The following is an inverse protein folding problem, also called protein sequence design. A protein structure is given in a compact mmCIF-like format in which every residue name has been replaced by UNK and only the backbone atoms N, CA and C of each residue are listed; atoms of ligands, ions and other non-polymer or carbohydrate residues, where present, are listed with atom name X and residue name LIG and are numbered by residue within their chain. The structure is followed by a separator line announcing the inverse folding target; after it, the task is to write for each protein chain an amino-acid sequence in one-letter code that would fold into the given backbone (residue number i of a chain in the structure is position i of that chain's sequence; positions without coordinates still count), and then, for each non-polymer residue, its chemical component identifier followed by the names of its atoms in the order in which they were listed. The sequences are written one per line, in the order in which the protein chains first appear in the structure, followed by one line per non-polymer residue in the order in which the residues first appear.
data_IF_748170039093
#
_entry.id   IF_748170039093
#
_cell.length_a   1.000
_cell.length_b   1.000
_cell.length_c   1.000
_cell.angle_alpha   90.00
_cell.angle_beta   90.00
_cell.angle_gamma   90.00
#
_symmetry.space_group_name_H-M   'P 1'
#
loop_
_entity.id
_entity.type
_entity.pdbx_description
1 polymer ?
#
# COMPACT_ATOMS: atom_id res chain seq x y z
N UNK A 1 11.94 -15.23 7.33
CA UNK A 1 12.69 -15.60 6.48
C UNK A 1 11.01 -15.86 5.25
N UNK A 2 10.79 -15.77 3.98
CA UNK A 2 10.28 -15.59 3.15
C UNK A 2 10.14 -17.09 2.58
N UNK A 3 9.14 -18.08 2.83
CA UNK A 3 9.09 -19.22 2.55
C UNK A 3 9.21 -19.47 0.76
N UNK A 4 9.48 -20.32 0.14
CA UNK A 4 9.87 -20.77 -1.28
C UNK A 4 8.58 -20.95 -1.88
N UNK A 5 7.35 -21.77 -1.28
CA UNK A 5 6.21 -21.41 -2.08
C UNK A 5 5.63 -19.69 -2.63
N UNK A 6 5.85 -18.60 -1.69
CA UNK A 6 5.63 -17.49 -1.81
C UNK A 6 6.22 -16.76 -3.15
N UNK A 7 7.60 -17.40 -2.93
CA UNK A 7 8.64 -16.95 -4.56
C UNK A 7 8.24 -17.52 -5.35
N UNK A 8 7.69 -18.64 -5.42
CA UNK A 8 7.13 -19.30 -7.04
C UNK A 8 5.75 -18.72 -7.31
N UNK A 9 4.93 -18.48 -6.04
CA UNK A 9 3.63 -17.61 -6.74
C UNK A 9 4.17 -15.77 -7.43
N UNK A 10 4.94 -15.08 -7.08
CA UNK A 10 5.56 -14.33 -7.19
C UNK A 10 6.51 -14.26 -8.35
N UNK A 11 6.77 -15.44 -8.77
CA UNK A 11 7.59 -16.13 -10.39
C UNK A 11 6.24 -16.01 -11.46
N UNK A 12 5.49 -17.13 -10.49
CA UNK A 12 3.93 -17.15 -11.34
C UNK A 12 3.28 -15.77 -11.80
N UNK A 13 3.02 -14.92 -11.19
CA UNK A 13 2.94 -13.56 -11.37
C UNK A 13 3.59 -13.19 -12.54
N UNK A 14 4.82 -12.92 -12.25
CA UNK A 14 6.15 -12.28 -13.03
C UNK A 14 5.64 -13.08 -14.57
N UNK A 15 5.72 -14.42 -14.93
CA UNK A 15 5.70 -15.38 -15.82
C UNK A 15 4.40 -14.89 -16.71
N UNK A 16 2.74 -14.45 -16.19
CA UNK A 16 1.90 -13.92 -16.90
C UNK A 16 2.24 -12.66 -17.80
N UNK A 17 3.08 -12.08 -16.88
CA UNK A 17 3.74 -10.97 -18.26
C UNK A 17 4.48 -11.36 -19.35
N UNK A 18 5.10 -12.04 -18.99
CA UNK A 18 6.07 -13.10 -20.17
C UNK A 18 5.12 -13.83 -21.10
N UNK A 19 4.19 -14.24 -20.29
CA UNK A 19 3.54 -14.96 -21.93
C UNK A 19 2.54 -14.07 -22.84
N UNK A 20 2.60 -12.79 -22.34
CA UNK A 20 1.79 -11.96 -22.84
C UNK A 20 0.70 -11.74 -22.85
N UNK A 21 0.07 -12.08 -21.47
CA UNK A 21 -1.48 -11.80 -20.73
C UNK A 21 -0.97 -10.17 -19.92
N UNK A 22 -1.85 -9.47 -20.31
CA UNK A 22 -1.87 -8.43 -19.64
C UNK A 22 -3.36 -8.18 -18.35
N UNK A 23 -2.28 -7.68 -17.36
CA UNK A 23 -3.77 -7.19 -16.44
C UNK A 23 -4.43 -5.98 -16.77
N UNK A 24 -3.90 -4.94 -17.60
CA UNK A 24 -4.18 -3.96 -18.22
C UNK A 24 -5.62 -3.90 -19.52
N UNK A 25 -6.48 -3.18 -19.01
CA UNK A 25 -7.73 -3.01 -19.92
C UNK A 25 -7.44 -2.28 -20.78
N UNK A 26 -6.67 -2.85 -21.54
CA UNK A 26 -6.20 -2.23 -22.79
C UNK A 26 -7.57 -2.55 -23.86
N UNK A 27 -8.21 -3.90 -23.57
CA UNK A 27 -9.29 -4.29 -24.37
C UNK A 27 -10.25 -2.78 -24.34
N UNK A 28 -10.34 -2.81 -22.99
CA UNK A 28 -11.39 -1.23 -23.05
C UNK A 28 -10.94 -0.08 -23.63
N UNK A 29 -9.29 0.20 -23.39
CA UNK A 29 -9.06 1.55 -24.16
C UNK A 29 -10.00 1.38 -25.80
N UNK A 30 -9.57 0.44 -26.11
CA UNK A 30 -9.81 -0.06 -27.94
C UNK A 30 -11.18 -0.36 -28.36
N UNK A 31 -12.15 -0.26 -27.07
CA UNK A 31 -13.11 -0.93 -28.09
C UNK A 31 -14.06 -0.69 -26.21
N UNK A 32 -13.87 0.90 -25.85
CA UNK A 32 -14.46 1.45 -24.58
C UNK A 32 -16.17 1.46 -25.43
N UNK A 33 -16.55 1.99 -25.98
CA UNK A 33 -17.85 2.06 -27.09
C UNK A 33 -18.47 1.21 -26.85
N UNK A 34 -18.29 -0.16 -27.21
CA UNK A 34 -18.51 -1.58 -27.10
C UNK A 34 -18.76 -2.07 -25.90
N UNK A 35 -17.88 -1.89 -25.12
CA UNK A 35 -17.60 -2.55 -23.61
C UNK A 35 -18.82 -1.70 -23.09
N UNK A 36 -19.00 -0.52 -22.95
CA UNK A 36 -19.33 0.30 -22.19
C UNK A 36 -21.01 0.40 -22.64
N UNK A 37 -21.37 0.03 -23.81
CA UNK A 37 -22.80 -0.28 -24.27
C UNK A 37 -23.64 -0.66 -23.69
N UNK A 38 -24.28 -0.96 -23.41
CA UNK A 38 -25.72 -1.64 -22.40
C UNK A 38 -26.22 -3.15 -23.31
N UNK A 39 -26.57 -2.70 -24.47
CA UNK A 39 -26.69 -3.77 -25.20
C UNK A 39 -25.76 -4.98 -25.67
N UNK A 40 -24.34 -4.26 -25.59
CA UNK A 40 -23.45 -5.79 -25.26
C UNK A 40 -23.16 -6.19 -23.81
N UNK A 41 -23.21 -5.42 -22.90
CA UNK A 41 -22.90 -6.08 -21.32
C UNK A 41 -24.45 -7.02 -21.29
N UNK A 42 -25.58 -6.58 -21.94
CA UNK A 42 -26.33 -7.38 -21.52
C UNK A 42 -26.45 -8.58 -22.45
N UNK A 43 -25.53 -8.92 -23.28
CA UNK A 43 -25.34 -10.64 -24.08
C UNK A 43 -24.15 -11.19 -23.82
N UNK A 44 -23.35 -10.45 -22.87
CA UNK A 44 -22.08 -10.69 -22.54
C UNK A 44 -21.47 -10.95 -20.91
N UNK A 45 -22.43 -10.20 -20.24
CA UNK A 45 -22.19 -10.09 -18.76
C UNK A 45 -23.00 -11.39 -18.15
N UNK A 46 -22.43 -12.55 -17.54
CA UNK A 46 -23.37 -13.21 -17.02
C UNK A 46 -23.58 -13.25 -15.15
N UNK A 47 -22.66 -12.19 -14.99
CA UNK A 47 -22.88 -11.87 -13.07
C UNK A 47 -21.50 -10.64 -13.22
N UNK A 48 -22.51 -9.73 -12.43
CA UNK A 48 -22.05 -8.28 -11.99
C UNK A 48 -22.57 -7.49 -13.50
N UNK A 49 -21.51 -6.14 -13.03
CA UNK A 49 -21.92 -5.29 -14.24
C UNK A 49 -20.18 -4.53 -14.49
N UNK A 50 -19.90 -4.95 -15.87
CA UNK A 50 -18.46 -3.99 -16.04
C UNK A 50 -18.79 -2.53 -15.15
N UNK A 51 -17.74 -1.98 -14.41
CA UNK A 51 -17.98 -0.96 -14.41
C UNK A 51 -16.52 -0.04 -15.11
N UNK A 52 -16.28 1.35 -15.20
CA UNK A 52 -15.23 1.88 -15.52
C UNK A 52 -14.31 2.24 -14.11
N UNK A 53 -13.94 1.26 -13.31
CA UNK A 53 -13.17 2.08 -11.88
C UNK A 53 -12.02 2.23 -12.24
N UNK A 54 -11.92 1.67 -13.76
CA UNK A 54 -9.75 1.05 -13.74
C UNK A 54 -9.57 2.02 -15.38
N UNK A 55 -10.49 3.26 -15.06
CA UNK A 55 -10.23 4.36 -16.36
C UNK A 55 -9.24 5.32 -15.78
N UNK A 56 -8.42 5.53 -14.78
CA UNK A 56 -7.30 5.92 -14.15
C UNK A 56 -6.19 4.91 -14.98
N UNK A 57 -5.84 3.78 -15.30
CA UNK A 57 -5.51 3.16 -16.39
C UNK A 57 -5.50 3.41 -17.23
N UNK A 58 -6.39 2.66 -17.98
CA UNK A 58 -6.67 2.62 -19.95
C UNK A 58 -6.93 3.89 -20.41
N UNK A 59 -7.21 4.73 -19.93
CA UNK A 59 -7.76 6.42 -20.21
C UNK A 59 -6.56 7.06 -19.73
N UNK A 60 -5.70 7.38 -19.32
CA UNK A 60 -4.78 8.07 -18.73
C UNK A 60 -3.22 7.39 -18.47
N UNK A 61 -2.91 6.15 -17.80
CA UNK A 61 -1.56 5.85 -17.81
C UNK A 61 -1.42 4.93 -18.80
N UNK A 62 -2.13 4.33 -19.64
CA UNK A 62 -1.97 4.16 -21.29
C UNK A 62 -1.82 4.31 -21.98
N UNK A 63 -2.03 5.75 -22.53
CA UNK A 63 -1.95 6.80 -23.39
C UNK A 63 -0.97 7.24 -23.44
N UNK A 64 -0.88 7.80 -21.42
CA UNK A 64 0.50 8.38 -21.33
C UNK A 64 2.06 7.67 -21.96
N UNK A 65 2.15 6.78 -21.41
CA UNK A 65 3.48 5.53 -21.69
C UNK A 65 3.38 5.13 -22.92
N UNK A 66 2.19 5.21 -23.85
CA UNK A 66 2.00 5.29 -25.50
C UNK A 66 2.99 6.28 -26.40
N UNK A 67 2.42 7.58 -25.68
CA UNK A 67 2.91 8.99 -26.07
C UNK A 67 4.28 8.91 -25.83
N UNK A 68 4.76 8.68 -25.14
CA UNK A 68 6.31 8.63 -24.67
C UNK A 68 6.88 7.74 -25.66
N UNK A 69 6.35 6.37 -26.44
CA UNK A 69 7.17 5.33 -27.03
C UNK A 69 7.30 5.72 -28.59
N UNK A 70 6.04 6.54 -28.68
CA UNK A 70 5.73 7.07 -30.19
C UNK A 70 6.41 8.82 -30.48
N UNK A 71 7.03 9.15 -29.42
CA UNK A 71 7.47 11.03 -29.54
C UNK A 71 8.96 10.70 -30.42
N UNK A 72 9.22 11.90 -30.62
CA UNK A 72 10.51 11.81 -31.37
C UNK A 72 11.23 13.33 -30.87
N UNK A 73 12.17 13.05 -30.01
CA UNK A 73 12.49 11.88 -29.57
C UNK A 73 12.00 11.08 -28.65
N UNK A 74 12.14 9.84 -28.84
CA UNK A 74 11.34 8.82 -27.52
C UNK A 74 11.42 9.38 -25.93
N UNK A 75 10.22 9.12 -25.41
CA UNK A 75 10.91 9.36 -23.68
C UNK A 75 11.47 10.61 -23.62
N UNK A 76 10.75 11.83 -23.78
CA UNK A 76 11.57 13.33 -23.81
C UNK A 76 10.82 13.59 -22.38
N UNK A 77 11.50 14.67 -22.15
CA UNK A 77 10.74 15.22 -20.57
C UNK A 77 9.80 16.23 -20.95
N UNK A 78 9.37 16.78 -21.78
CA UNK A 78 8.45 17.35 -22.71
C UNK A 78 7.59 16.49 -23.51
N UNK A 79 6.62 16.39 -23.92
CA UNK A 79 5.93 15.41 -24.63
C UNK A 79 4.87 16.34 -25.29
N UNK A 80 4.85 16.72 -26.46
CA UNK A 80 4.01 17.28 -27.20
C UNK A 80 2.70 16.57 -27.92
N UNK A 81 2.85 15.25 -27.77
CA UNK A 81 1.54 14.36 -28.06
C UNK A 81 0.96 14.29 -27.29
N UNK A 82 0.66 15.11 -26.28
CA UNK A 82 0.14 14.92 -24.72
C UNK A 82 -0.49 16.35 -24.86
N UNK A 83 -1.70 16.77 -25.08
CA UNK A 83 -2.53 18.34 -24.86
C UNK A 83 -2.04 19.61 -25.59
N UNK A 84 -1.11 20.49 -24.96
CA UNK A 84 -0.34 21.77 -25.15
C UNK A 84 1.03 21.24 -25.34
N UNK A 85 1.65 19.89 -24.98
CA UNK A 85 2.96 19.81 -24.71
C UNK A 85 2.50 19.86 -22.72
N UNK A 86 2.87 18.18 -22.18
CA UNK A 86 3.14 18.08 -21.00
C UNK A 86 4.51 17.80 -20.52
N UNK A 87 4.55 18.26 -19.12
CA UNK A 87 5.64 17.71 -18.06
C UNK A 87 5.52 16.47 -17.58
N UNK A 88 6.79 15.25 -18.20
CA UNK A 88 6.46 13.68 -17.55
C UNK A 88 6.61 13.85 -15.91
N UNK A 89 7.60 14.39 -15.45
CA UNK A 89 7.73 13.85 -13.94
C UNK A 89 6.55 14.66 -13.44
N UNK A 90 5.28 13.95 -13.71
CA UNK A 90 4.49 14.27 -13.26
C UNK A 90 3.75 13.26 -11.83
N UNK A 91 2.47 13.55 -11.96
CA UNK A 91 1.90 12.08 -10.99
C UNK A 91 1.49 11.13 -11.61
N UNK A 92 2.00 10.40 -12.47
CA UNK A 92 1.55 9.38 -13.34
C UNK A 92 3.34 8.70 -13.55
N UNK A 93 3.57 7.08 -13.48
CA UNK A 93 4.58 6.23 -14.37
C UNK A 93 4.47 6.29 -15.59
N UNK A 94 5.03 7.32 -15.75
CA UNK A 94 5.62 7.56 -17.25
C UNK A 94 7.16 7.36 -17.54
N UNK A 95 7.14 6.21 -18.55
CA UNK A 95 8.38 6.47 -18.84
C UNK A 95 9.50 7.73 -19.26
N UNK A 96 10.46 7.97 -18.77
CA UNK A 96 11.47 9.15 -19.03
C UNK A 96 12.96 8.84 -19.46
N UNK A 97 13.67 9.17 -20.08
CA UNK A 97 15.36 9.15 -20.34
C UNK A 97 15.71 10.53 -19.52
N UNK A 98 15.90 10.27 -18.42
CA UNK A 98 16.48 11.49 -17.47
C UNK A 98 17.39 11.00 -16.50
N UNK A 99 17.83 11.45 -15.68
CA UNK A 99 19.01 11.33 -14.56
C UNK A 99 17.83 10.21 -13.54
N UNK A 100 16.58 10.44 -13.73
CA UNK A 100 16.29 9.80 -12.73
C UNK A 100 15.28 8.61 -12.94
N UNK A 101 15.62 8.11 -14.05
CA UNK A 101 15.45 6.40 -14.54
C UNK A 101 15.91 5.89 -13.63
N UNK A 102 16.95 5.66 -13.48
CA UNK A 102 17.42 4.80 -12.21
C UNK A 102 16.61 4.41 -11.03
N UNK A 103 16.05 5.42 -10.58
CA UNK A 103 15.37 5.68 -9.31
C UNK A 103 13.56 5.73 -9.63
N UNK A 104 13.37 4.68 -10.63
CA UNK A 104 11.96 4.83 -11.21
C UNK A 104 12.11 3.10 -11.67
N UNK A 105 12.47 2.26 -11.25
CA UNK A 105 12.72 0.64 -11.99
C UNK A 105 11.23 0.08 -12.21
N UNK A 106 10.10 0.57 -11.96
CA UNK A 106 8.91 0.33 -12.24
C UNK A 106 8.59 0.63 -13.85
N UNK A 107 9.24 1.46 -14.29
CA UNK A 107 9.01 2.03 -15.54
C UNK A 107 10.00 1.45 -16.75
N UNK A 108 11.02 0.70 -16.33
CA UNK A 108 11.65 0.19 -17.01
C UNK A 108 11.21 -0.61 -18.13
N UNK A 109 10.42 -1.95 -18.01
CA UNK A 109 9.57 -2.68 -19.10
C UNK A 109 9.03 -1.83 -19.86
N UNK A 110 8.35 -0.16 -19.81
CA UNK A 110 8.11 0.26 -21.08
C UNK A 110 9.20 0.64 -22.25
N UNK A 111 10.77 0.01 -21.99
CA UNK A 111 11.57 0.24 -23.54
C UNK A 111 11.57 -0.86 -24.16
N UNK A 112 10.74 -2.22 -23.41
CA UNK A 112 10.54 -3.42 -23.96
C UNK A 112 9.95 -3.29 -25.28
N UNK A 113 10.43 -4.20 -26.96
CA UNK A 113 9.08 -3.71 -27.71
C UNK A 113 7.69 -4.11 -27.48
N UNK A 114 7.02 -3.58 -28.79
CA UNK A 114 5.62 -3.78 -28.75
C UNK A 114 4.66 -4.09 -27.54
N UNK A 115 3.73 -5.20 -27.43
CA UNK A 115 2.91 -5.56 -26.13
C UNK A 115 3.77 -5.99 -24.90
N UNK A 116 5.15 -6.38 -25.21
CA UNK A 116 5.56 -6.68 -23.76
C UNK A 116 5.90 -5.58 -22.86
N UNK A 117 5.82 -4.22 -23.65
CA UNK A 117 6.35 -2.90 -22.83
C UNK A 117 5.41 -2.74 -20.86
N UNK A 118 3.70 -2.94 -22.31
CA UNK A 118 2.89 -2.62 -20.80
C UNK A 118 2.51 -4.07 -20.05
N UNK A 119 2.39 -5.64 -20.86
CA UNK A 119 2.40 -6.76 -19.87
C UNK A 119 3.29 -6.83 -19.06
N UNK A 120 4.82 -7.00 -18.94
CA UNK A 120 5.78 -7.15 -18.22
C UNK A 120 5.41 -5.93 -17.34
N UNK A 121 5.74 -4.54 -17.32
CA UNK A 121 5.16 -3.55 -16.35
C UNK A 121 4.37 -4.11 -14.95
N UNK A 122 3.16 -4.26 -16.01
CA UNK A 122 1.69 -4.88 -15.02
C UNK A 122 2.50 -5.84 -13.97
N UNK A 123 2.54 -6.83 -14.55
CA UNK A 123 2.83 -8.32 -13.66
C UNK A 123 4.30 -7.93 -12.86
N UNK A 124 5.30 -6.73 -13.25
CA UNK A 124 6.61 -7.26 -12.42
C UNK A 124 6.21 -6.40 -11.39
N UNK A 125 4.99 -5.28 -11.88
CA UNK A 125 4.99 -4.34 -10.12
C UNK A 125 3.94 -4.97 -8.96
N UNK A 126 3.10 -5.94 -10.11
CA UNK A 126 2.50 -6.79 -8.88
C UNK A 126 3.69 -7.91 -8.41
N UNK A 127 4.44 -8.89 -9.06
CA UNK A 127 5.46 -9.50 -8.00
C UNK A 127 5.96 -8.82 -7.16
N UNK A 128 6.70 -7.80 -7.67
CA UNK A 128 7.65 -7.02 -6.65
C UNK A 128 6.57 -6.43 -5.54
N UNK A 129 5.46 -5.92 -5.61
CA UNK A 129 4.68 -5.28 -4.62
C UNK A 129 4.70 -6.36 -3.21
N UNK A 130 4.24 -7.84 -4.16
CA UNK A 130 3.91 -9.35 -3.18
C UNK A 130 5.31 -9.21 -2.35
N UNK A 131 6.18 -9.36 -3.14
CA UNK A 131 7.89 -9.83 -2.40
C UNK A 131 8.38 -8.40 -1.55
N UNK A 132 7.73 -7.22 -1.66
CA UNK A 132 8.09 -5.86 -0.84
C UNK A 132 7.25 -5.96 0.41
N UNK A 133 5.90 -6.34 0.89
CA UNK A 133 4.94 -6.75 1.56
C UNK A 133 5.18 -8.12 2.31
N UNK A 134 5.61 -9.23 1.30
CA UNK A 134 6.25 -10.29 2.09
C UNK A 134 7.99 -10.10 3.33
N UNK A 135 8.38 -9.19 2.41
CA UNK A 135 9.51 -8.65 3.24
C UNK A 135 9.37 -7.93 4.32
N UNK A 136 8.51 -6.81 4.25
CA UNK A 136 7.95 -6.34 5.36
C UNK A 136 7.29 -6.93 6.00
N UNK A 137 6.62 -7.64 6.70
CA UNK A 137 6.07 -8.70 7.16
C UNK A 137 6.90 -9.45 8.03
N UNK A 138 7.69 -10.03 6.71
CA UNK A 138 8.95 -10.73 7.25
C UNK A 138 9.63 -10.23 8.80
N UNK A 139 10.00 -9.13 8.32
CA UNK A 139 10.58 -8.29 9.11
C UNK A 139 10.09 -7.77 10.17
N UNK A 140 8.88 -7.01 10.10
CA UNK A 140 7.91 -6.69 11.29
C UNK A 140 7.42 -7.58 12.04
N UNK A 141 7.77 -9.19 11.53
CA UNK A 141 6.97 -10.48 12.64
C UNK A 141 8.31 -11.22 13.26
N UNK A 142 9.73 -10.55 12.77
CA UNK A 142 10.71 -11.35 13.03
C UNK A 142 11.07 -11.94 14.33
N UNK A 143 11.78 -13.16 14.62
CA UNK A 143 11.86 -13.20 15.84
C UNK A 143 13.79 -14.23 15.60
N UNK A 144 14.62 -13.90 16.61
CA UNK A 144 16.02 -14.84 16.26
C UNK A 144 15.93 -16.67 16.31
N UNK A 145 15.08 -17.21 16.55
CA UNK A 145 15.01 -18.19 16.04
C UNK A 145 13.75 -18.49 14.96
N UNK A 146 14.54 -19.41 13.90
CA UNK A 146 13.98 -19.73 12.76
C UNK A 146 12.44 -20.67 13.13
N UNK A 147 10.91 -20.23 13.12
CA UNK A 147 10.06 -21.01 12.66
C UNK A 147 9.42 -21.23 11.80
N UNK A 148 9.04 -22.18 11.32
CA UNK A 148 8.00 -22.46 9.69
C UNK A 148 7.12 -22.07 10.04
N UNK A 149 6.38 -22.51 10.34
CA UNK A 149 4.97 -22.05 11.23
C UNK A 149 4.91 -20.29 11.07
N UNK A 150 5.59 -19.69 11.85
CA UNK A 150 5.56 -18.06 11.82
C UNK A 150 5.96 -18.14 10.35
N UNK A 151 7.04 -18.13 9.92
CA UNK A 151 7.33 -18.01 8.24
C UNK A 151 6.24 -18.19 7.87
N UNK A 152 5.23 -19.33 7.29
CA UNK A 152 3.88 -19.47 6.60
C UNK A 152 2.79 -18.44 6.68
N UNK A 153 2.29 -18.19 8.37
CA UNK A 153 1.87 -16.87 9.09
C UNK A 153 1.83 -15.90 8.34
N UNK A 154 3.68 -15.22 8.60
CA UNK A 154 3.41 -14.30 7.88
C UNK A 154 3.69 -14.06 6.20
N UNK A 155 3.98 -15.26 5.40
CA UNK A 155 3.67 -14.83 3.71
C UNK A 155 1.53 -14.90 3.45
N UNK A 156 1.15 -15.88 4.23
CA UNK A 156 0.00 -15.68 4.21
C UNK A 156 -0.63 -14.64 4.53
N UNK A 157 -0.51 -13.44 5.88
CA UNK A 157 -0.68 -11.92 5.67
C UNK A 157 -0.40 -11.21 4.93
N UNK A 158 1.17 -11.49 3.97
CA UNK A 158 1.32 -10.78 3.07
C UNK A 158 0.40 -11.42 1.85
N UNK A 159 0.09 -12.25 1.75
CA UNK A 159 -0.89 -12.39 0.43
C UNK A 159 -2.30 -11.93 0.70
N UNK A 160 -2.97 -11.92 2.13
CA UNK A 160 -4.24 -10.84 2.43
C UNK A 160 -3.67 -10.06 2.34
N UNK A 161 -2.64 -9.19 2.95
CA UNK A 161 -2.72 -7.68 2.66
C UNK A 161 -2.12 -7.52 0.83
N UNK A 162 -1.40 -7.92 -0.16
CA UNK A 162 -1.64 -8.13 -1.51
C UNK A 162 -3.00 -8.18 -2.28
N UNK A 163 -4.23 -8.90 -1.46
CA UNK A 163 -4.74 -8.90 -2.44
C UNK A 163 -6.17 -8.18 -1.67
N UNK A 164 -5.79 -6.99 -0.57
CA UNK A 164 -6.80 -5.94 0.08
C UNK A 164 -7.32 -5.32 -1.15
N UNK A 165 -8.72 -4.71 -0.47
CA UNK A 165 -9.51 -4.02 -1.38
C UNK A 165 -8.42 -2.13 -1.55
N UNK A 166 -7.72 -2.38 -0.97
CA UNK A 166 -6.50 -0.67 -1.16
C UNK A 166 -5.21 -1.28 -1.91
N UNK A 167 -4.90 -2.61 -2.26
CA UNK A 167 -3.81 -2.51 -3.13
C UNK A 167 -4.65 -3.21 -4.60
N UNK A 168 -5.72 -3.42 -4.32
CA UNK A 168 -6.49 -4.08 -6.26
C UNK A 168 -7.07 -2.75 -6.19
N UNK A 169 -7.68 -2.16 -5.53
CA UNK A 169 -8.33 -0.58 -6.08
C UNK A 169 -8.01 0.17 -6.29
N UNK A 170 -6.48 0.64 -6.03
CA UNK A 170 -5.57 1.20 -6.42
C UNK A 170 -4.52 1.06 -7.55
N UNK A 171 -4.34 -0.16 -7.59
CA UNK A 171 -3.42 -0.89 -8.41
C UNK A 171 -2.65 -0.02 -9.52
N UNK A 172 -3.54 0.53 -10.36
CA UNK A 172 -3.32 1.53 -11.18
C UNK A 172 -2.19 3.04 -11.01
N UNK A 173 -2.32 3.21 -9.37
CA UNK A 173 -2.26 4.60 -9.89
C UNK A 173 -0.22 4.30 -8.78
N UNK A 174 0.22 5.44 -9.11
CA UNK A 174 1.34 5.71 -8.29
C UNK A 174 1.64 5.33 -6.76
N UNK A 175 0.27 5.72 -6.35
CA UNK A 175 -0.16 5.20 -4.56
C UNK A 175 0.58 4.62 -4.17
N UNK A 176 0.37 3.02 -5.39
CA UNK A 176 0.99 1.32 -5.23
C UNK A 176 2.36 1.39 -5.04
N UNK A 177 2.54 1.89 -6.15
CA UNK A 177 4.35 2.25 -6.53
C UNK A 177 5.16 2.78 -5.65
N UNK A 178 4.74 3.94 -4.71
CA UNK A 178 4.55 4.35 -3.63
C UNK A 178 4.75 3.39 -2.34
N UNK A 179 3.85 2.78 -2.10
CA UNK A 179 3.67 1.78 -0.90
C UNK A 179 4.45 0.20 -1.30
N UNK A 180 4.82 -0.11 -1.88
CA UNK A 180 5.76 -1.06 -2.90
C UNK A 180 6.81 -0.11 -1.98
N UNK A 181 7.48 0.91 -2.77
CA UNK A 181 8.96 1.04 -2.08
C UNK A 181 9.07 1.58 -0.80
N UNK A 182 7.54 1.82 0.07
CA UNK A 182 7.94 2.25 1.17
C UNK A 182 7.96 0.63 1.99
N UNK A 183 7.60 -0.27 1.40
CA UNK A 183 7.51 -1.44 2.00
C UNK A 183 9.08 -1.89 2.46
N UNK A 184 9.69 -2.03 0.87
CA UNK A 184 11.35 -2.05 0.58
C UNK A 184 11.99 -1.10 1.73
N UNK A 185 11.90 -0.01 1.70
CA UNK A 185 12.66 1.61 2.44
C UNK A 185 12.47 0.22 3.70
N UNK A 186 11.09 0.24 4.74
CA UNK A 186 10.93 -0.01 5.87
C UNK A 186 11.38 -1.57 6.32
N UNK A 187 11.31 -2.26 5.32
CA UNK A 187 11.87 -3.87 5.20
C UNK A 187 13.77 -3.62 5.05
N UNK A 188 14.33 -2.76 4.56
CA UNK A 188 15.83 -2.74 4.04
C UNK A 188 16.57 -1.95 5.54
N UNK A 189 15.61 -1.03 5.63
CA UNK A 189 16.04 -0.26 7.48
C UNK A 189 15.87 -1.39 8.92
N UNK A 190 14.79 -2.30 8.84
CA UNK A 190 14.44 -2.98 10.00
C UNK A 190 15.54 -4.24 9.49
N UNK A 191 15.98 -4.92 8.34
CA UNK A 191 16.99 -5.79 7.63
C UNK A 191 18.43 -5.21 8.27
N UNK A 192 18.95 -4.02 8.54
CA UNK A 192 19.94 -3.09 8.69
C UNK A 192 20.63 -3.27 10.37
N UNK A 193 19.40 -2.95 10.93
CA UNK A 193 19.47 -2.93 12.03
C UNK A 193 19.92 -4.53 13.10
N UNK A 194 18.94 -5.80 12.49
CA UNK A 194 19.04 -6.84 12.67
C UNK A 194 20.33 -7.83 12.39
N UNK A 195 20.94 -7.39 10.48
CA UNK A 195 21.89 -8.37 10.40
C UNK A 195 23.04 -7.80 10.70
N UNK A 196 23.40 -6.15 11.11
CA UNK A 196 24.76 -5.93 11.42
C UNK A 196 25.10 -4.95 9.68
N UNK A 197 24.83 -5.71 8.91
CA UNK A 197 25.58 -5.34 7.72
C UNK A 197 24.95 -3.54 6.97
N UNK A 198 25.40 -2.47 7.63
CA UNK A 198 25.21 -1.47 7.98
C UNK A 198 25.46 -0.49 6.69
N UNK A 199 26.49 -1.09 6.00
CA UNK A 199 26.67 -0.32 4.15
C UNK A 199 25.72 -0.61 3.74
N UNK A 200 25.30 -1.92 2.78
CA UNK A 200 24.53 -2.32 2.31
C UNK A 200 23.34 -2.06 2.40
N UNK A 201 23.02 -2.21 3.80
CA UNK A 201 21.80 -1.69 4.41
C UNK A 201 21.15 -0.61 4.30
N UNK A 202 21.85 0.47 4.69
CA UNK A 202 21.84 1.85 4.50
C UNK A 202 22.12 2.38 2.78
N UNK A 203 22.57 1.45 1.77
CA UNK A 203 22.31 2.01 0.69
C UNK A 203 21.02 1.68 0.10
N UNK A 204 20.90 -0.01 0.42
CA UNK A 204 19.22 -0.31 0.09
C UNK A 204 18.76 0.51 0.61
N UNK A 205 18.30 1.25 1.93
CA UNK A 205 17.87 1.82 2.77
C UNK A 205 17.31 3.23 1.47
N UNK A 206 18.46 3.91 1.24
CA UNK A 206 18.56 5.54 0.81
C UNK A 206 17.94 5.60 -0.78
N UNK A 207 18.16 3.98 -1.16
CA UNK A 207 18.02 3.70 -2.70
C UNK A 207 16.65 3.34 -2.77
N UNK A 208 15.52 2.50 -2.19
CA UNK A 208 14.27 2.39 -2.04
C UNK A 208 13.44 3.47 -1.44
N UNK A 209 13.85 4.32 -0.84
CA UNK A 209 13.51 5.84 -0.19
C UNK A 209 13.82 6.40 -1.55
N UNK A 210 15.24 6.72 -2.39
CA UNK A 210 14.49 7.48 -3.39
C UNK A 210 13.35 7.36 -4.36
N UNK A 211 13.34 5.71 -4.79
CA UNK A 211 11.95 4.98 -5.54
C UNK A 211 10.76 5.22 -5.30
N UNK A 212 10.69 5.63 -4.02
CA UNK A 212 9.78 5.61 -3.16
C UNK A 212 9.13 7.20 -3.75
N UNK A 213 9.68 7.84 -3.27
CA UNK A 213 10.01 9.63 -3.86
C UNK A 213 9.85 10.13 -4.80
N UNK A 214 10.65 9.17 -6.10
CA UNK A 214 10.83 9.45 -7.54
C UNK A 214 8.82 9.16 -7.90
N UNK A 215 8.24 8.67 -6.94
CA UNK A 215 6.60 8.23 -7.24
C UNK A 215 5.89 9.47 -6.81
N UNK A 216 5.81 10.11 -7.59
CA UNK A 216 4.85 11.52 -6.84
C UNK A 216 3.24 11.16 -6.75
N UNK A 217 3.49 10.85 -5.12
CA UNK A 217 1.93 10.50 -4.60
C UNK A 217 2.11 11.11 -3.29
N UNK A 218 2.13 12.30 -3.28
CA UNK A 218 2.47 13.42 -1.99
C UNK A 218 1.18 13.10 -0.56
N UNK A 219 -0.25 12.81 -1.04
CA UNK A 219 -1.18 12.54 -0.22
C UNK A 219 -1.10 11.36 1.49
N UNK A 220 0.13 10.30 0.66
CA UNK A 220 0.41 9.32 1.56
C UNK A 220 1.57 9.00 1.76
N UNK A 221 2.61 9.83 1.12
CA UNK A 221 3.85 10.29 2.14
C UNK A 221 4.29 10.39 3.43
N UNK A 222 3.59 11.22 4.44
CA UNK A 222 3.74 11.48 5.59
C UNK A 222 3.18 10.57 6.88
N UNK A 223 1.68 9.75 6.52
CA UNK A 223 1.45 8.97 7.05
C UNK A 223 2.20 7.31 7.33
N UNK A 224 2.81 7.09 5.69
CA UNK A 224 3.59 5.62 5.64
C UNK A 224 5.09 6.46 6.50
N UNK A 225 5.34 7.07 6.55
CA UNK A 225 6.55 7.90 6.85
C UNK A 225 6.98 7.67 8.57
N UNK A 226 5.43 7.99 9.12
CA UNK A 226 5.26 7.69 10.68
C UNK A 226 5.18 6.12 10.94
N UNK A 227 4.56 4.92 10.17
CA UNK A 227 4.82 3.57 10.29
C UNK A 227 5.97 2.88 10.53
N UNK A 228 6.66 3.73 9.05
CA UNK A 228 7.89 3.25 8.58
C UNK A 228 9.07 3.47 9.70
N UNK A 229 8.98 4.59 9.99
CA UNK A 229 9.92 5.52 11.05
C UNK A 229 9.66 4.45 12.87
N UNK A 230 8.47 4.39 12.49
CA UNK A 230 7.87 3.52 13.94
C UNK A 230 8.62 2.20 13.94
N UNK A 231 8.36 1.56 12.93
CA UNK A 231 9.44 -0.02 12.72
C UNK A 231 10.80 0.44 13.15
N UNK A 232 11.61 1.38 12.37
CA UNK A 232 12.95 1.29 12.28
C UNK A 232 13.11 2.14 13.94
N UNK A 233 12.55 2.42 14.61
CA UNK A 233 12.87 3.34 16.25
C UNK A 233 12.76 1.50 16.60
N UNK A 234 12.14 0.49 16.81
CA UNK A 234 11.77 -0.36 17.83
C UNK A 234 12.57 -2.06 16.67
N UNK A 235 13.18 -1.38 15.71
CA UNK A 235 14.16 -2.82 15.49
C UNK A 235 15.52 -2.06 15.80
N UNK A 236 15.53 -1.06 16.01
CA UNK A 236 17.32 -0.31 16.69
C UNK A 236 16.88 -0.15 18.19
N UNK A 237 15.98 -0.45 18.94
CA UNK A 237 15.80 -0.52 19.85
C UNK A 237 15.47 -1.77 21.08
N UNK A 238 15.18 -2.69 20.04
CA UNK A 238 15.26 -3.90 20.35
C UNK A 238 17.01 -4.72 20.47
N UNK A 239 17.72 -4.04 19.88
CA UNK A 239 19.31 -4.29 19.76
C UNK A 239 19.89 -3.63 20.61
N UNK A 240 19.21 -2.45 21.53
CA UNK A 240 20.21 -1.56 22.22
C UNK A 240 20.74 -0.65 21.08
N UNK A 241 20.47 -0.16 20.21
CA UNK A 241 21.73 0.48 19.43
C UNK A 241 20.59 1.31 18.30
N UNK A 242 19.94 2.59 19.88
CA UNK A 242 19.50 3.66 19.05
C UNK A 242 20.34 4.73 18.51
N UNK A 243 21.55 5.11 18.58
CA UNK A 243 22.30 5.60 17.34
C UNK A 243 22.37 5.11 16.36
N UNK A 244 22.48 3.59 16.21
CA UNK A 244 22.35 3.03 14.60
C UNK A 244 21.31 3.54 14.00
N UNK A 245 19.87 4.01 14.88
CA UNK A 245 18.91 4.18 13.58
C UNK A 245 19.33 5.26 12.72
N UNK A 246 20.24 6.47 13.16
CA UNK A 246 20.24 7.46 12.93
C UNK A 246 20.74 7.75 11.46
N UNK A 247 22.16 7.14 11.08
CA UNK A 247 21.94 7.03 9.42
C UNK A 247 21.30 6.45 8.65
N UNK A 248 20.17 5.21 9.12
CA UNK A 248 19.35 4.60 8.48
C UNK A 248 17.99 5.49 8.06
N UNK A 249 17.88 6.38 8.97
CA UNK A 249 16.94 7.58 8.68
C UNK A 249 17.89 8.85 8.35
N UNK A 250 18.68 9.12 7.86
CA UNK A 250 19.56 9.71 6.99
C UNK A 250 19.45 9.28 5.39
N UNK A 251 19.46 8.15 5.82
CA UNK A 251 19.38 7.16 4.52
C UNK A 251 17.82 7.79 3.74
N UNK A 252 16.89 7.79 4.66
CA UNK A 252 15.50 7.94 4.72
C UNK A 252 15.18 9.40 3.95
N UNK A 253 15.76 10.05 4.66
CA UNK A 253 15.85 11.46 4.36
C UNK A 253 16.70 12.01 2.99
N UNK A 254 17.73 11.00 2.88
CA UNK A 254 18.51 11.19 1.50
C UNK A 254 17.86 10.90 0.31
N UNK A 255 17.17 9.95 0.36
CA UNK A 255 16.22 9.41 -0.87
C UNK A 255 15.15 10.37 -0.80
N UNK A 256 14.31 10.62 0.35
CA UNK A 256 13.51 12.02 -0.06
C UNK A 256 13.91 13.04 -0.43
N UNK A 257 14.98 13.69 -0.09
CA UNK A 257 15.35 14.88 -0.87
C UNK A 257 15.69 14.23 -2.51
N UNK A 258 16.24 13.22 -3.18
CA UNK A 258 16.58 13.01 -4.26
C UNK A 258 15.53 13.19 -4.95
N UNK A 259 14.25 12.60 -4.61
CA UNK A 259 13.07 12.65 -5.38
C UNK A 259 12.31 13.98 -5.40
N UNK A 260 12.03 14.91 -3.78
CA UNK A 260 12.02 16.24 -4.14
C UNK A 260 12.40 16.75 -5.15
N UNK A 261 14.29 16.59 -5.15
CA UNK A 261 14.68 17.20 -6.38
C UNK A 261 14.78 16.20 -7.57
N UNK A 262 14.05 15.13 -7.97
CA UNK A 262 13.62 15.08 -8.78
C UNK A 262 12.21 15.80 -9.72
N UNK A 263 11.52 16.16 -8.89
CA UNK A 263 9.89 16.68 -9.14
C UNK A 263 10.19 18.03 -9.25
N UNK A 264 11.03 18.72 -8.60
CA UNK A 264 11.43 20.22 -8.52
C UNK A 264 11.10 20.65 -9.43
N UNK A 265 11.49 20.68 -10.87
CA UNK A 265 10.82 21.35 -11.99
C UNK A 265 8.77 21.14 -11.72
N UNK A 266 8.14 20.17 -11.56
CA UNK A 266 6.96 20.05 -11.71
C UNK A 266 6.40 20.66 -10.50
N UNK A 267 7.08 20.50 -9.30
CA UNK A 267 6.29 21.81 -7.96
C UNK A 267 6.21 22.35 -8.70
N UNK A 268 7.37 23.45 -9.02
CA UNK A 268 7.40 24.86 -9.75
C UNK A 268 6.16 25.49 -10.31
N UNK A 269 5.30 24.20 -10.84
CA UNK A 269 4.26 24.55 -12.06
C UNK A 269 3.14 24.52 -11.30
N UNK A 270 3.03 23.08 -10.10
CA UNK A 270 1.94 23.58 -9.72
C UNK A 270 1.44 23.36 -7.89
N UNK A 271 2.76 24.47 -7.24
CA UNK A 271 2.43 25.03 -6.05
C UNK A 271 1.29 25.73 -6.24
N UNK A 272 0.83 26.28 -6.54
CA UNK A 272 -0.08 27.34 -6.86
C UNK A 272 -1.60 26.95 -7.08
N UNK A 273 -1.17 25.30 -7.70
CA UNK A 273 -2.88 24.84 -8.10
C UNK A 273 -3.62 24.53 -6.89
N UNK A 274 -5.04 24.29 -7.24
CA UNK A 274 -5.83 23.86 -6.18
C UNK A 274 -5.53 22.66 -5.55
N UNK A 275 -4.99 21.33 -6.64
CA UNK A 275 -4.24 20.22 -6.07
C UNK A 275 -3.24 19.52 -7.32
N UNK A 276 -1.82 19.49 -6.38
CA UNK A 276 -1.95 18.90 -5.03
C UNK A 276 -1.34 20.22 -4.22
N UNK A 277 -0.95 21.79 -5.01
CA UNK A 277 -0.24 22.73 -4.14
C UNK A 277 -0.71 23.16 -3.17
N UNK A 278 -2.23 23.83 -3.37
CA UNK A 278 -2.43 24.87 -2.10
C UNK A 278 -3.77 23.79 -1.28
N UNK A 279 -3.52 22.47 -1.46
CA UNK A 279 -4.41 21.45 -0.51
C UNK A 279 -4.08 21.30 1.06
N UNK A 280 -4.46 21.75 1.45
CA UNK A 280 -4.28 21.33 3.42
C UNK A 280 -5.76 20.49 3.67
N UNK A 281 -5.36 19.02 4.67
CA UNK A 281 -6.33 18.73 4.90
C UNK A 281 -6.32 19.30 6.73
N UNK A 282 -7.52 19.12 7.35
CA UNK A 282 -7.99 19.36 8.75
C UNK A 282 -7.57 17.38 9.50
N UNK A 283 -7.59 17.68 10.44
CA UNK A 283 -7.67 16.87 11.60
C UNK A 283 -9.13 16.17 12.11
N UNK A 284 -9.35 14.72 12.02
CA UNK A 284 -10.98 14.09 12.39
C UNK A 284 -11.54 14.14 11.32
N UNK A 285 -11.30 14.35 10.05
CA UNK A 285 -11.61 14.30 8.63
C UNK A 285 -12.56 12.93 8.42
N UNK A 286 -12.71 11.63 9.22
CA UNK A 286 -13.18 10.31 9.37
C UNK A 286 -13.81 10.34 10.78
N UNK A 287 -15.44 9.51 10.57
CA UNK A 287 -15.75 9.29 11.92
C UNK A 287 -15.31 7.95 12.29
N UNK A 288 -14.97 7.95 13.52
CA UNK A 288 -14.54 6.22 14.49
C UNK A 288 -15.56 5.07 14.19
N UNK A 289 -16.43 5.53 13.40
CA UNK A 289 -17.12 4.08 13.02
C UNK A 289 -16.32 3.42 11.26
N UNK A 290 -15.73 4.55 10.34
CA UNK A 290 -15.03 3.64 9.62
C UNK A 290 -14.08 3.05 9.94
N UNK A 291 -13.86 2.77 11.33
CA UNK A 291 -13.08 1.48 11.33
C UNK A 291 -13.98 -0.21 11.27
N UNK A 292 -15.24 0.27 11.11
CA UNK A 292 -16.10 -1.23 10.70
C UNK A 292 -15.11 -1.59 9.02
N UNK A 293 -14.49 -0.52 8.44
CA UNK A 293 -14.17 -0.75 6.73
C UNK A 293 -13.11 -1.59 6.99
N UNK A 294 -12.06 -1.79 8.18
CA UNK A 294 -11.58 -2.77 8.57
C UNK A 294 -12.15 -4.14 7.94
N UNK A 295 -13.48 -4.25 8.41
CA UNK A 295 -13.68 -5.89 8.02
C UNK A 295 -14.08 -5.84 6.54
N UNK A 296 -14.44 -5.33 5.86
CA UNK A 296 -15.11 -5.31 4.98
C UNK A 296 -15.56 -3.68 3.99
N UNK A 297 -14.34 -3.27 3.55
CA UNK A 297 -14.85 -2.04 2.70
C UNK A 297 -15.59 -1.65 2.11
N UNK A 298 -15.86 -2.78 1.43
CA UNK A 298 -17.07 -2.68 -0.06
C UNK A 298 -18.72 -2.58 1.02
N UNK A 299 -18.71 -3.12 1.95
CA UNK A 299 -20.05 -2.87 2.83
C UNK A 299 -20.16 -1.81 2.97
N UNK A 300 -20.04 -0.21 3.03
CA UNK A 300 -19.47 1.13 3.01
C UNK A 300 -20.12 1.84 1.72
N UNK A 301 -19.55 0.97 0.87
CA UNK A 301 -19.61 1.29 -0.40
C UNK A 301 -21.22 1.41 -0.99
N UNK A 302 -21.19 -0.51 -0.47
CA UNK A 302 -22.45 -1.29 -1.86
C UNK A 302 -24.17 -0.83 -0.66
N UNK A 303 -23.63 -1.07 0.33
CA UNK A 303 -24.76 -0.88 1.08
C UNK A 303 -24.49 0.37 2.75
N UNK A 304 -24.63 1.84 2.36
CA UNK A 304 -24.93 2.62 2.51
C UNK A 304 -25.73 2.84 4.01
N UNK A 305 -25.61 2.77 5.33
CA UNK A 305 -26.39 2.66 6.54
C UNK A 305 -27.14 4.42 6.16
N UNK A 306 -28.19 4.63 6.21
CA UNK A 306 -29.05 5.83 6.25
C UNK A 306 -29.88 6.17 7.20
N UNK A 307 -30.51 6.69 7.56
CA UNK A 307 -31.35 7.18 8.02
C UNK A 307 -32.29 8.63 8.33
N UNK A 308 -33.80 8.41 7.19
CA UNK A 308 -33.63 9.27 6.13
C UNK A 308 -32.68 9.84 4.67
N UNK A 309 -32.55 11.33 4.71
CA UNK A 309 -31.38 11.78 3.68
C UNK A 309 -30.42 11.70 3.76
N UNK A 310 -30.22 11.92 5.55
CA UNK A 310 -28.56 11.39 5.83
C UNK A 310 -27.74 9.71 6.00
N UNK A 311 -26.86 9.69 5.22
CA UNK A 311 -25.78 8.67 5.21
C UNK A 311 -25.08 9.19 6.62
N UNK A 312 -25.15 7.89 7.26
CA UNK A 312 -24.39 7.42 8.71
C UNK A 312 -23.19 7.06 8.11
N UNK A 313 -22.94 6.15 7.21
CA UNK A 313 -22.39 5.01 7.12
C UNK A 313 -22.13 5.48 5.67
N UNK A 314 -21.39 5.48 4.86
CA UNK A 314 -21.27 5.52 3.73
C UNK A 314 -20.09 5.68 2.67
N UNK A 315 -19.91 5.65 1.50
CA UNK A 315 -18.95 6.19 0.36
C UNK A 315 -18.63 7.45 0.70
N UNK A 316 -17.46 8.04 0.81
CA UNK A 316 -17.30 9.42 1.33
C UNK A 316 -17.96 10.51 0.06
N UNK A 317 -18.79 11.20 0.40
CA UNK A 317 -19.88 12.45 -0.18
C UNK A 317 -18.89 12.79 -1.14
N UNK A 318 -19.50 13.00 -3.05
CA UNK A 318 -18.30 13.44 -3.79
C UNK A 318 -17.02 13.09 -3.99
N UNK A 319 -16.90 11.68 -3.29
CA UNK A 319 -15.32 10.54 -3.21
C UNK A 319 -15.46 9.93 -4.55
N UNK A 320 -14.34 9.47 -4.84
CA UNK A 320 -14.34 8.09 -5.99
C UNK A 320 -14.29 7.08 -4.99
N UNK A 321 -15.17 6.21 -5.71
CA UNK A 321 -15.81 4.72 -5.18
C UNK A 321 -14.43 4.30 -4.07
N UNK A 322 -13.04 4.38 -4.98
CA UNK A 322 -12.04 3.74 -4.68
C UNK A 322 -11.60 4.41 -3.24
N UNK A 323 -11.85 5.47 -2.97
CA UNK A 323 -11.65 5.91 -1.35
C UNK A 323 -12.52 4.97 -0.06
N UNK A 324 -13.04 3.77 -0.37
CA UNK A 324 -13.45 3.54 0.07
C UNK A 324 -12.84 2.35 0.63
N UNK A 325 -11.73 1.87 -0.05
CA UNK A 325 -10.96 0.81 0.07
C UNK A 325 -9.85 0.75 1.18
N UNK A 326 -9.39 0.02 2.06
CA UNK A 326 -8.41 -0.55 3.19
C UNK A 326 -7.52 -1.55 3.07
N UNK A 327 -7.01 -1.65 4.04
CA UNK A 327 -5.82 -3.21 3.68
C UNK A 327 -7.07 -3.60 4.93
N UNK A 328 -7.57 -4.77 4.39
CA UNK A 328 -8.37 -5.35 5.66
C UNK A 328 -7.84 -5.94 7.06
N UNK A 329 -8.51 -5.81 8.26
CA UNK A 329 -7.58 -6.00 9.21
C UNK A 329 -8.57 -7.16 10.20
N UNK A 330 -9.38 -7.53 9.08
CA UNK A 330 -10.35 -8.96 9.50
C UNK A 330 -9.68 -9.34 10.95
N UNK A 331 -8.55 -10.27 10.93
CA UNK A 331 -8.20 -10.91 12.00
C UNK A 331 -7.83 -9.82 13.38
N UNK A 332 -7.83 -8.60 13.15
CA UNK A 332 -7.35 -8.16 14.14
C UNK A 332 -8.69 -7.77 15.00
N UNK A 333 -9.63 -7.63 14.27
CA UNK A 333 -10.80 -7.17 15.12
C UNK A 333 -11.77 -8.80 15.73
N UNK A 334 -11.21 -9.14 14.70
CA UNK A 334 -11.80 -10.42 15.53
C UNK A 334 -10.76 -10.91 16.73
N UNK A 335 -9.65 -10.83 17.05
CA UNK A 335 -8.82 -11.21 17.81
C UNK A 335 -8.91 -10.03 18.93
N UNK A 336 -9.22 -8.87 18.84
CA UNK A 336 -9.65 -8.06 19.66
C UNK A 336 -10.82 -8.78 20.65
N UNK A 337 -11.86 -8.85 19.89
CA UNK A 337 -13.10 -9.40 20.15
C UNK A 337 -12.63 -10.90 20.97
N UNK A 338 -12.13 -11.77 20.81
CA UNK A 338 -11.41 -12.90 21.25
C UNK A 338 -10.26 -12.51 22.51
N UNK A 339 -9.78 -11.24 22.46
CA UNK A 339 -9.03 -10.81 23.82
C UNK A 339 -9.67 -11.45 25.04
N UNK A 340 -11.20 -10.53 25.81
CA UNK A 340 -11.47 -11.10 27.07
C UNK A 340 -11.51 -12.76 27.31
N UNK A 341 -11.88 -13.40 26.41
CA UNK A 341 -12.12 -14.84 26.56
C UNK A 341 -10.73 -16.07 26.45
N UNK A 342 -9.55 -15.27 25.81
CA UNK A 342 -8.68 -15.86 25.17
C UNK A 342 -7.29 -15.65 25.95
N UNK A 343 -6.35 -15.73 27.23
CA UNK A 343 -5.35 -15.43 27.31
C UNK A 343 -4.57 -15.49 26.89
N UNK A 344 -4.51 -16.59 25.92
CA UNK A 344 -3.30 -16.97 24.69
C UNK A 344 -3.58 -15.77 23.63
N UNK A 345 -4.74 -15.08 23.00
CA UNK A 345 -4.71 -13.90 22.38
C UNK A 345 -3.77 -12.90 23.05
N UNK A 346 -4.24 -11.84 24.75
CA UNK A 346 -3.90 -11.35 25.33
C UNK A 346 -2.33 -11.68 25.10
N UNK A 347 -1.52 -12.44 25.03
CA UNK A 347 0.10 -12.91 25.50
C UNK A 347 0.69 -12.68 24.26
N UNK A 348 -0.39 -12.86 23.29
CA UNK A 348 0.50 -12.74 21.87
C UNK A 348 -0.21 -11.31 21.74
N UNK A 349 -1.17 -10.44 22.22
CA UNK A 349 -1.03 -8.60 21.61
C UNK A 349 -0.11 -8.16 22.65
N UNK A 350 0.14 -8.31 24.05
CA UNK A 350 1.14 -8.31 25.06
C UNK A 350 2.50 -8.18 24.76
N UNK A 351 2.96 -9.93 24.19
CA UNK A 351 4.26 -9.92 23.49
C UNK A 351 4.31 -8.61 22.57
N UNK A 352 3.52 -8.44 21.22
CA UNK A 352 3.47 -7.46 20.42
C UNK A 352 3.87 -6.20 20.29
N UNK A 353 2.54 -5.44 21.50
CA UNK A 353 3.05 -4.62 22.32
C UNK A 353 4.21 -3.83 22.90
N UNK A 354 4.64 -5.15 23.10
CA UNK A 354 5.94 -4.69 24.36
C UNK A 354 7.06 -4.38 23.45
N UNK A 355 7.38 -5.53 22.00
CA UNK A 355 8.14 -5.52 21.06
C UNK A 355 7.90 -4.81 20.50
N UNK A 356 7.81 -4.01 20.11
CA UNK A 356 6.70 -2.64 18.87
C UNK A 356 6.01 -1.36 20.00
N UNK A 357 6.89 -1.03 20.76
CA UNK A 357 6.18 0.01 20.86
C UNK A 357 6.42 1.82 20.48
N UNK A 358 7.67 1.75 19.65
CA UNK A 358 7.37 3.26 18.88
C UNK A 358 6.28 3.15 17.74
N UNK A 359 6.43 1.65 16.81
CA UNK A 359 5.06 1.37 15.88
C UNK A 359 3.76 1.68 16.42
N UNK A 360 3.28 1.42 17.96
CA UNK A 360 1.85 1.59 18.18
C UNK A 360 1.92 3.17 18.90
N UNK A 361 3.59 3.86 19.39
CA UNK A 361 3.03 5.06 19.10
C UNK A 361 2.72 5.85 17.43
N UNK A 362 3.18 6.03 16.90
CA UNK A 362 3.01 6.14 15.12
C UNK A 362 1.94 5.64 14.68
N UNK A 363 1.27 4.84 15.11
CA UNK A 363 0.12 4.17 15.04
C UNK A 363 -0.89 5.50 15.51
N UNK A 364 -0.76 5.39 17.31
CA UNK A 364 -1.24 6.41 17.32
C UNK A 364 -1.36 7.71 17.06
N UNK A 365 -0.47 8.42 16.60
CA UNK A 365 -0.74 9.50 16.17
C UNK A 365 -1.57 10.10 14.78
N UNK A 366 -0.70 9.06 13.78
CA UNK A 366 -2.12 8.65 12.66
C UNK A 366 -3.34 8.40 12.46
N UNK A 367 -3.28 7.57 13.87
CA UNK A 367 -4.90 7.34 14.20
C UNK A 367 -5.90 9.18 14.92
N UNK A 368 -4.58 9.68 15.20
CA UNK A 368 -5.11 10.87 16.24
C UNK A 368 -5.85 11.88 15.32
N UNK A 369 -4.70 11.30 14.01
CA UNK A 369 -4.90 12.99 12.98
C UNK A 369 -6.37 12.31 11.89
N UNK A 370 -6.48 11.11 11.63
CA UNK A 370 -7.62 10.30 11.24
C UNK A 370 -8.90 10.38 11.85
N UNK A 371 -9.05 10.41 13.66
CA UNK A 371 -10.44 10.04 13.92
C UNK A 371 -10.19 11.78 15.18
N UNK A 372 -9.47 12.03 15.69
CA UNK A 372 -9.69 13.37 16.85
C UNK A 372 -9.35 14.76 15.97
N UNK A 373 -10.65 15.48 16.72
CA UNK A 373 -10.26 17.07 16.04
C UNK A 373 -9.58 17.49 16.37
N UNK A 374 -8.37 17.77 15.90
CA UNK A 374 -7.10 18.03 16.52
C UNK A 374 -6.56 19.62 15.95
N UNK A 375 -5.76 20.85 17.07
CA UNK A 375 -5.46 21.78 16.63
C UNK A 375 -4.47 21.67 15.15
N UNK A 376 -4.69 22.55 14.07
CA UNK A 376 -3.82 22.97 12.79
C UNK A 376 -2.15 22.83 13.31
N UNK A 377 -2.09 23.09 14.42
CA UNK A 377 -0.32 23.30 14.77
C UNK A 377 0.10 21.15 14.52
N UNK A 378 -0.69 20.49 14.98
CA UNK A 378 -0.52 18.84 15.34
C UNK A 378 -0.37 18.65 13.59
N UNK A 379 -0.82 19.11 13.11
CA UNK A 379 -0.85 18.70 11.14
C UNK A 379 0.47 19.43 10.78
N UNK A 380 0.66 20.19 10.91
CA UNK A 380 2.09 20.88 10.76
C UNK A 380 3.29 20.36 11.25
N UNK A 381 3.20 20.11 12.56
CA UNK A 381 4.35 19.03 13.15
C UNK A 381 4.08 18.05 12.68
N UNK A 382 3.53 16.82 12.91
CA UNK A 382 3.20 15.97 12.41
C UNK A 382 3.77 15.28 10.76
N UNK A 383 3.65 16.80 10.13
CA UNK A 383 3.95 16.72 8.44
C UNK A 383 2.09 16.48 8.00
N UNK A 384 1.21 15.79 8.57
CA UNK A 384 0.16 15.36 8.40
C UNK A 384 -0.96 16.25 7.82
N UNK A 385 -0.60 17.37 8.02
CA UNK A 385 -1.50 18.44 7.17
C UNK A 385 -1.31 18.62 5.33
N UNK A 386 -0.24 17.52 4.78
CA UNK A 386 -0.62 17.45 3.22
C UNK A 386 -1.55 15.96 2.78
N UNK A 387 -2.01 15.44 4.09
CA UNK A 387 -2.27 14.07 3.77
C UNK A 387 -4.32 14.01 4.48
N UNK A 388 -4.76 13.84 4.06
CA UNK A 388 -6.23 13.82 3.85
C UNK A 388 -6.54 12.42 5.04
N UNK A 389 -7.15 12.34 5.30
CA UNK A 389 -8.01 11.14 6.47
C UNK A 389 -8.12 10.40 5.28
N UNK A 390 -8.52 10.46 4.30
CA UNK A 390 -9.00 8.93 3.59
C UNK A 390 -7.68 9.11 2.51
N UNK A 391 -6.32 9.10 3.07
CA UNK A 391 -5.20 8.93 2.14
C UNK A 391 -4.88 8.42 3.51
N UNK A 392 -4.75 8.66 4.77
CA UNK A 392 -3.64 8.61 5.99
C UNK A 392 -4.33 7.13 6.39
N UNK A 393 -5.63 6.89 5.76
CA UNK A 393 -6.48 5.48 5.94
C UNK A 393 -6.31 4.59 5.65
N UNK A 394 -5.14 4.38 4.54
CA UNK A 394 -4.41 3.50 3.99
C UNK A 394 -3.50 3.01 4.17
N UNK A 395 -2.24 4.16 5.24
CA UNK A 395 -1.57 3.71 5.99
C UNK A 395 -1.73 3.31 7.17
N UNK A 396 -2.68 3.55 7.75
CA UNK A 396 -3.10 3.33 8.68
C UNK A 396 -3.78 1.62 8.97
N UNK A 397 -4.59 1.27 7.76
CA UNK A 397 -5.41 0.24 7.80
C UNK A 397 -3.96 -0.96 7.41
N UNK A 398 -2.93 -0.73 6.70
CA UNK A 398 -1.78 -1.39 6.35
C UNK A 398 -1.29 -1.74 7.67
N UNK A 399 -1.29 -0.38 8.46
CA UNK A 399 -0.60 -0.56 9.93
C UNK A 399 -1.64 -1.67 10.64
N UNK A 400 -2.37 -1.74 10.69
CA UNK A 400 -3.42 -2.36 11.65
C UNK A 400 -3.16 -3.86 10.68
N UNK A 401 -3.28 -4.56 9.43
CA UNK A 401 -2.87 -5.51 9.31
C UNK A 401 -1.51 -6.24 9.60
N UNK A 402 -0.40 -5.18 9.63
CA UNK A 402 0.64 -5.66 10.02
C UNK A 402 0.62 -5.93 11.56
N UNK A 403 0.37 -5.43 12.28
CA UNK A 403 -0.27 -5.92 14.42
C UNK A 403 -0.88 -7.04 13.95
N UNK A 404 -2.20 -7.44 13.02
CA UNK A 404 -2.62 -8.52 13.08
C UNK A 404 -1.73 -9.84 12.50
N UNK A 405 -0.91 -9.46 11.55
CA UNK A 405 -0.18 -10.22 11.19
C UNK A 405 0.98 -10.69 11.90
N UNK A 406 1.90 -9.88 13.26
CA UNK A 406 2.24 -9.79 13.90
C UNK A 406 1.84 -10.57 15.31
N UNK A 407 0.26 -10.81 15.82
CA UNK A 407 -0.44 -11.17 16.65
C UNK A 407 -0.62 -12.58 16.11
N UNK A 408 -0.91 -12.78 15.00
CA UNK A 408 -1.03 -14.12 14.16
C UNK A 408 -0.09 -15.00 14.29
N UNK A 409 1.12 -14.70 14.06
CA UNK A 409 2.61 -15.32 14.05
C UNK A 409 2.84 -15.56 15.72
N UNK A 410 2.47 -15.14 16.57
CA UNK A 410 2.95 -14.95 18.10
C UNK A 410 1.88 -16.02 18.57
N UNK A 411 0.85 -16.55 17.80
CA UNK A 411 -0.13 -17.53 17.93
C UNK A 411 0.36 -18.82 17.44
N UNK A 412 0.80 -18.77 16.05
CA UNK A 412 1.53 -19.48 15.53
C UNK A 412 2.30 -20.55 16.07
N UNK A 413 3.15 -19.65 16.61
CA UNK A 413 4.34 -20.50 17.50
C UNK A 413 3.96 -20.72 18.81
N UNK A 414 2.88 -20.45 19.04
CA UNK A 414 2.33 -20.90 20.38
C UNK A 414 1.78 -22.38 20.86
N UNK A 415 2.40 -23.33 21.38
CA UNK A 415 1.77 -24.65 21.57
C UNK A 415 0.78 -24.94 22.18
N UNK A 416 0.55 -23.87 23.20
CA UNK A 416 0.06 -24.04 24.58
C UNK A 416 -1.96 -24.30 23.75
N UNK A 417 -2.14 -25.56 24.46
CA UNK A 417 -3.68 -25.74 23.92
C UNK A 417 -4.93 -25.29 24.46
N UNK A 418 -5.79 -24.95 23.55
CA UNK A 418 -6.63 -23.97 24.14
C UNK A 418 -8.12 -24.69 24.83
N UNK A 419 -9.04 -24.51 25.53
CA UNK A 419 -9.90 -24.85 25.65
C UNK A 419 -10.96 -25.00 24.42
N UNK A 420 -11.70 -26.61 24.51
CA UNK A 420 -12.38 -27.06 23.33
C UNK A 420 -13.00 -26.13 22.38
N UNK A 421 -13.87 -25.52 23.85
CA UNK A 421 -14.61 -24.04 23.43
C UNK A 421 -14.65 -22.99 22.25
N UNK A 422 -13.16 -22.71 23.03
CA UNK A 422 -12.55 -21.51 22.10
C UNK A 422 -12.37 -21.95 20.55
N UNK A 423 -11.40 -23.46 20.78
CA UNK A 423 -11.16 -23.54 19.38
C UNK A 423 -12.37 -23.80 18.21
N UNK A 424 -13.94 -24.02 19.12
CA UNK A 424 -14.88 -24.09 18.25
C UNK A 424 -15.35 -22.11 17.85
N UNK A 425 -15.33 -21.41 18.49
CA UNK A 425 -15.51 -20.08 18.55
C UNK A 425 -14.58 -19.42 17.32
N UNK A 426 -13.13 -19.81 17.67
CA UNK A 426 -12.18 -19.39 16.60
C UNK A 426 -12.26 -20.23 14.98
N UNK A 427 -13.00 -21.27 14.90
CA UNK A 427 -13.01 -22.17 13.87
C UNK A 427 -14.24 -21.53 13.03
N UNK A 428 -15.36 -20.93 13.85
CA UNK A 428 -16.46 -20.78 13.66
C UNK A 428 -16.49 -19.13 12.43
N UNK A 429 -15.44 -18.28 13.79
CA UNK A 429 -14.94 -17.26 13.22
C UNK A 429 -14.61 -17.01 12.04
N UNK A 430 -13.02 -17.91 11.66
CA UNK A 430 -12.45 -18.49 10.72
C UNK A 430 -13.34 -18.50 9.62
N UNK A 431 -13.99 -19.88 9.78
CA UNK A 431 -15.29 -19.72 8.54
C UNK A 431 -15.82 -18.83 8.02
N UNK A 432 -16.83 -17.63 9.03
CA UNK A 432 -16.82 -16.67 8.22
C UNK A 432 -16.32 -15.25 7.76
N UNK A 433 -15.24 -15.06 8.39
CA UNK A 433 -14.19 -14.83 7.84
C UNK A 433 -14.01 -14.98 6.13
N UNK A 434 -13.56 -16.62 6.50
CA UNK A 434 -13.22 -17.28 4.77
C UNK A 434 -14.62 -16.98 3.88
N UNK A 435 -15.98 -16.99 4.72
CA UNK A 435 -16.66 -17.35 3.60
C UNK A 435 -16.93 -15.46 3.11
N UNK A 436 -17.24 -14.67 4.17
CA UNK A 436 -17.24 -13.27 3.82
C UNK A 436 -16.11 -13.14 2.47
N UNK A 437 -14.37 -13.67 2.82
CA UNK A 437 -14.06 -12.71 1.79
C UNK A 437 -14.01 -14.13 0.17
N UNK A 438 -15.16 -14.71 0.15
CA UNK A 438 -15.32 -15.61 -1.21
C UNK A 438 -17.04 -15.24 -1.63
N UNK A 439 -17.74 -13.67 -0.96
CA UNK A 439 -19.13 -13.43 -1.39
C UNK A 439 -18.03 -12.22 -1.97
#
# INVERSE_FOLDING_TARGET
MIPRWLLWVAAAILALGVCGLTGSSWLFFVRVDQLMAGAWRSEHEFFGTSRGIRSDEWAVQTPHARAQQLSQPRFPLVNQNLGLGALQRHTYSTPILDWGLPFRPLTWPYFLPGRWSHTVFWFFREALLLLALAWLVAEFTFRDQPDRRRANAAAIAALAIFFSTAMTWWVSTPMIEFVLFGCLTGAAAAATARTGRRASGIAATAYFSACAFCTFYPPIWAPMLWIICGLLIDAHLARRRVFGAFPVLAAVVAGAVVGLAYHLPYLALIVDTAYPGRRVAEAGSLPLLRLVDLLWPSLTATAPVRCGEATYLGPMQGSNVCEASVVEAVPLLLLIALAPASARVRRAFAAVLRARPAFFAALAVVGAWIFAPLPGWFGTLALLRWSQGGRAWIAFSLACALVAAAVLCELAADETEEPPSIRVIAAGIAAIAAAAFAA
#
